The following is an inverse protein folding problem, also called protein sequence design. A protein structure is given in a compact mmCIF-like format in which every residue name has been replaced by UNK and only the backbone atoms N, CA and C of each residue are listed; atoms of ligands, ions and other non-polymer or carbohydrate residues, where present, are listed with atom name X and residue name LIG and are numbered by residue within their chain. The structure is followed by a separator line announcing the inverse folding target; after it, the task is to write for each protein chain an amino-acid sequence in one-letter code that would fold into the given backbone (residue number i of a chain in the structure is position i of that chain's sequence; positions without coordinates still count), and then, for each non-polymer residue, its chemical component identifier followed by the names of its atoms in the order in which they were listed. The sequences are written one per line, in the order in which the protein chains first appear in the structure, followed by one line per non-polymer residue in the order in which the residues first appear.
data_IF_862460764050
#
_entry.id   IF_862460764050
#
_cell.length_a   1.000
_cell.length_b   1.000
_cell.length_c   1.000
_cell.angle_alpha   90.00
_cell.angle_beta   90.00
_cell.angle_gamma   90.00
#
_symmetry.space_group_name_H-M   'P 1'
#
loop_
_entity.id
_entity.type
_entity.pdbx_description
1 polymer ?
#
# COMPACT_ATOMS: atom_id res chain seq x y z
N UNK A 1 -3.74 -27.37 14.65
CA UNK A 1 -4.48 -26.45 14.32
C UNK A 1 -3.65 -25.18 13.97
N UNK A 2 -4.52 -24.64 12.93
CA UNK A 2 -3.87 -23.16 12.12
C UNK A 2 -4.28 -22.46 12.75
N UNK A 3 -3.50 -21.59 14.01
CA UNK A 3 -3.54 -20.29 14.95
C UNK A 3 -3.81 -19.18 14.28
N UNK A 4 -4.37 -19.10 13.13
CA UNK A 4 -4.36 -18.15 12.08
C UNK A 4 -3.64 -16.83 12.35
N UNK A 5 -1.91 -17.61 12.66
CA UNK A 5 -1.06 -16.47 11.71
C UNK A 5 0.03 -16.91 10.75
N UNK A 6 -0.23 -15.65 9.60
CA UNK A 6 0.63 -15.85 8.33
C UNK A 6 1.68 -14.79 8.22
N UNK A 7 2.67 -14.75 7.45
CA UNK A 7 3.19 -14.05 6.69
C UNK A 7 2.49 -12.49 5.64
N UNK A 8 2.83 -11.41 5.87
CA UNK A 8 2.10 -10.53 5.02
C UNK A 8 2.58 -10.69 3.32
N UNK A 9 3.69 -11.72 3.60
CA UNK A 9 3.98 -11.43 2.03
C UNK A 9 4.58 -12.77 1.58
N UNK A 10 4.84 -13.37 0.54
CA UNK A 10 5.29 -14.62 0.26
C UNK A 10 5.58 -14.76 -1.36
N UNK A 11 6.99 -15.39 -1.39
CA UNK A 11 7.48 -15.58 -2.57
C UNK A 11 8.05 -14.44 -2.94
N UNK A 12 7.76 -13.12 -2.85
CA UNK A 12 8.60 -11.67 -3.18
C UNK A 12 8.15 -10.67 -2.22
N UNK A 13 9.16 -10.14 -1.84
CA UNK A 13 9.09 -8.53 -0.92
C UNK A 13 9.81 -7.83 -1.25
N UNK A 14 8.89 -6.32 -2.00
CA UNK A 14 9.00 -5.36 -2.05
C UNK A 14 10.13 -4.51 -1.14
N UNK A 15 11.17 -4.07 -1.78
CA UNK A 15 11.96 -3.04 -1.02
C UNK A 15 11.64 -1.76 -0.18
N UNK A 16 10.54 -1.52 -0.62
CA UNK A 16 9.98 -0.57 0.12
C UNK A 16 9.16 -1.46 1.03
N UNK A 17 8.24 -2.13 1.50
CA UNK A 17 7.32 -3.14 1.94
C UNK A 17 8.34 -2.92 3.82
N UNK A 18 7.08 -3.10 4.74
CA UNK A 18 7.82 -3.35 5.75
C UNK A 18 6.92 -4.65 6.09
N UNK A 19 7.77 -5.86 6.24
CA UNK A 19 6.93 -7.00 6.31
C UNK A 19 6.51 -7.11 7.73
N UNK A 20 5.70 -7.77 7.75
CA UNK A 20 4.67 -8.33 8.51
C UNK A 20 4.39 -10.18 9.24
N UNK A 21 3.75 -10.17 10.41
CA UNK A 21 3.37 -11.30 11.03
C UNK A 21 1.26 -10.69 10.99
N UNK A 22 0.71 -11.17 10.64
CA UNK A 22 -0.74 -11.33 10.78
C UNK A 22 -1.23 -12.14 11.28
N UNK A 23 -2.16 -12.11 12.20
CA UNK A 23 -2.90 -12.54 13.31
C UNK A 23 -4.51 -12.44 12.98
N UNK A 24 -5.22 -13.91 12.75
CA UNK A 24 -6.91 -14.05 12.97
C UNK A 24 -7.28 -13.21 14.41
N UNK A 25 -6.44 -13.04 15.33
CA UNK A 25 -6.90 -12.74 16.64
C UNK A 25 -6.17 -12.00 17.22
N UNK A 26 -6.47 -10.78 18.77
CA UNK A 26 -5.26 -10.09 18.84
C UNK A 26 -4.32 -11.06 19.71
N UNK A 27 -3.21 -10.77 19.92
CA UNK A 27 -2.17 -11.65 20.68
C UNK A 27 -2.13 -10.39 22.03
N UNK A 28 -1.97 -11.75 23.02
CA UNK A 28 -1.57 -11.13 24.49
C UNK A 28 -0.25 -10.97 24.11
N UNK A 29 0.10 -9.67 24.33
CA UNK A 29 1.65 -8.92 24.11
C UNK A 29 2.62 -8.78 25.41
N UNK A 30 1.67 -9.28 26.61
CA UNK A 30 2.71 -9.76 28.38
C UNK A 30 2.50 -10.65 28.20
N UNK A 31 2.47 -12.15 27.50
CA UNK A 31 2.63 -13.46 27.42
C UNK A 31 3.19 -14.11 26.02
N UNK A 32 3.36 -12.90 25.29
CA UNK A 32 4.39 -12.87 24.24
C UNK A 32 5.76 -12.93 24.02
N UNK A 33 7.00 -13.55 23.66
CA UNK A 33 8.44 -13.04 23.45
C UNK A 33 8.64 -12.47 21.92
N UNK A 34 8.24 -11.43 21.88
CA UNK A 34 8.75 -10.73 20.55
C UNK A 34 10.00 -10.17 20.69
N UNK A 35 10.86 -10.36 21.31
CA UNK A 35 12.15 -10.78 21.15
C UNK A 35 13.11 -11.01 20.10
N UNK A 36 13.64 -11.39 19.11
CA UNK A 36 14.20 -12.10 18.51
C UNK A 36 13.35 -12.92 17.89
N UNK A 37 11.88 -12.90 17.90
CA UNK A 37 10.88 -13.93 17.11
C UNK A 37 11.12 -14.12 15.91
N UNK A 38 11.89 -13.41 15.38
CA UNK A 38 11.89 -13.81 13.73
C UNK A 38 13.09 -13.88 13.45
N UNK A 39 13.57 -14.73 12.66
CA UNK A 39 15.21 -15.32 11.89
C UNK A 39 14.94 -15.34 10.71
N UNK A 40 15.40 -14.31 10.04
CA UNK A 40 15.87 -14.19 8.56
C UNK A 40 17.35 -14.92 8.12
N UNK A 41 17.04 -15.72 7.21
CA UNK A 41 18.72 -16.30 6.97
C UNK A 41 18.97 -15.97 5.52
N UNK A 42 19.95 -15.31 4.90
CA UNK A 42 20.21 -14.41 3.54
C UNK A 42 20.99 -15.76 2.98
N UNK A 43 20.53 -15.75 1.43
CA UNK A 43 21.43 -16.84 0.51
C UNK A 43 21.95 -15.93 -0.01
N UNK A 44 23.22 -16.99 -0.48
CA UNK A 44 23.35 -18.19 -0.82
C UNK A 44 24.09 -18.08 0.72
N UNK A 45 25.06 -17.18 1.06
CA UNK A 45 25.54 -17.57 2.33
C UNK A 45 25.12 -17.70 3.49
N UNK A 46 23.97 -17.91 3.86
CA UNK A 46 23.32 -18.60 5.15
C UNK A 46 23.12 -17.93 6.24
N UNK A 47 23.93 -16.33 5.99
CA UNK A 47 23.95 -15.72 7.15
C UNK A 47 22.87 -15.40 7.76
N UNK A 48 22.69 -15.43 9.31
CA UNK A 48 21.61 -15.70 9.78
C UNK A 48 21.60 -14.13 10.98
N UNK A 49 20.07 -13.45 10.72
CA UNK A 49 20.02 -12.49 11.87
C UNK A 49 18.63 -12.77 12.49
N UNK A 50 18.40 -12.19 14.13
CA UNK A 50 17.32 -12.06 14.67
C UNK A 50 16.45 -10.96 14.91
N UNK A 51 15.61 -10.81 14.59
CA UNK A 51 14.52 -9.26 14.69
C UNK A 51 13.42 -9.14 15.60
N UNK A 52 13.30 -8.84 15.93
CA UNK A 52 11.87 -8.37 17.09
C UNK A 52 10.72 -8.04 16.28
N UNK A 53 9.86 -8.46 17.06
CA UNK A 53 8.09 -7.98 16.41
C UNK A 53 7.98 -6.71 17.16
N UNK A 54 7.70 -5.96 16.16
CA UNK A 54 6.46 -4.68 17.12
C UNK A 54 5.24 -4.66 16.27
N UNK A 55 4.31 -4.76 17.81
CA UNK A 55 3.22 -4.84 17.66
C UNK A 55 1.74 -3.81 17.16
N UNK A 56 1.66 -3.73 16.48
CA UNK A 56 0.56 -2.40 15.47
C UNK A 56 -0.43 -2.69 16.31
N UNK A 57 -0.67 -1.01 16.94
CA UNK A 57 -1.76 -0.42 17.86
C UNK A 57 -2.97 -1.42 18.04
N UNK A 58 -3.86 -1.85 17.03
CA UNK A 58 -4.93 -3.04 16.75
C UNK A 58 -4.57 -4.40 17.20
N UNK A 59 -3.16 -4.57 17.52
CA UNK A 59 -3.06 -5.88 17.94
C UNK A 59 -3.01 -7.46 17.02
N UNK A 60 -3.79 -6.95 15.73
CA UNK A 60 -3.70 -8.19 14.63
C UNK A 60 -2.97 -8.33 13.93
N UNK A 61 -1.20 -7.57 14.28
CA UNK A 61 -0.39 -7.59 13.12
C UNK A 61 0.77 -7.31 13.73
N UNK A 62 1.98 -7.74 13.77
CA UNK A 62 3.12 -7.38 14.19
C UNK A 62 4.50 -6.90 12.91
N UNK A 63 5.01 -5.69 12.99
CA UNK A 63 5.98 -5.55 12.00
C UNK A 63 7.47 -5.85 12.77
N UNK A 64 8.21 -5.90 11.27
CA UNK A 64 9.71 -6.25 11.76
C UNK A 64 10.50 -6.02 10.52
N UNK A 65 11.34 -5.45 10.92
CA UNK A 65 12.74 -4.72 9.80
C UNK A 65 13.94 -6.04 9.75
N UNK A 66 14.50 -5.99 8.72
CA UNK A 66 15.93 -6.25 8.23
C UNK A 66 16.11 -5.81 7.25
N UNK A 67 17.47 -5.97 6.63
CA UNK A 67 18.47 -5.09 5.61
C UNK A 67 18.07 -6.01 4.43
N UNK A 68 17.37 -5.38 3.34
CA UNK A 68 16.92 -6.30 2.25
C UNK A 68 17.63 -5.35 0.88
N UNK A 69 18.34 -6.35 0.50
CA UNK A 69 19.47 -5.78 -0.89
C UNK A 69 18.51 -6.84 -2.00
N UNK A 70 18.20 -5.77 -2.56
CA UNK A 70 17.34 -6.31 -3.95
C UNK A 70 18.56 -7.16 -4.91
N UNK A 71 17.09 -8.28 -5.04
CA UNK A 71 17.36 -9.40 -5.94
C UNK A 71 18.45 -11.08 -5.04
N UNK A 72 18.20 -10.10 -4.07
CA UNK A 72 19.05 -11.26 -3.12
C UNK A 72 17.42 -11.98 -2.26
N UNK A 73 18.14 -13.57 -1.81
CA UNK A 73 17.05 -14.44 -1.26
C UNK A 73 17.25 -14.49 -0.41
N UNK A 74 16.13 -14.45 0.47
CA UNK A 74 15.90 -14.76 2.26
C UNK A 74 15.15 -16.06 2.55
N UNK A 75 14.94 -16.70 3.66
CA UNK A 75 14.53 -17.49 3.93
C UNK A 75 14.13 -16.80 5.56
N UNK A 76 12.83 -16.48 5.70
CA UNK A 76 12.13 -15.53 7.22
C UNK A 76 11.03 -16.75 7.47
N UNK A 77 11.82 -16.85 8.64
CA UNK A 77 10.72 -17.78 10.05
C UNK A 77 10.76 -17.12 11.30
N UNK A 78 9.50 -16.81 11.54
CA UNK A 78 8.50 -16.99 12.80
C UNK A 78 9.02 -18.49 13.66
N UNK A 79 9.59 -17.92 14.92
CA UNK A 79 9.96 -19.15 15.51
C UNK A 79 8.54 -19.55 16.45
N UNK A 80 8.28 -21.00 16.72
CA UNK A 80 7.76 -21.31 17.45
C UNK A 80 7.37 -20.72 18.73
N UNK A 81 6.01 -20.92 19.14
CA UNK A 81 6.03 -20.46 20.94
C UNK A 81 6.32 -19.01 20.84
N UNK A 82 6.41 -18.22 20.17
CA UNK A 82 6.80 -16.83 20.51
C UNK A 82 5.79 -15.49 20.80
N UNK A 83 4.58 -16.28 19.93
CA UNK A 83 3.42 -15.26 20.22
C UNK A 83 1.73 -16.50 20.76
N UNK A 84 1.55 -15.57 21.40
CA UNK A 84 0.04 -16.16 22.20
C UNK A 84 -0.89 -15.37 21.93
N UNK A 85 -1.92 -16.27 22.06
CA UNK A 85 -3.61 -15.02 21.38
C UNK A 85 -4.01 -14.69 23.14
N UNK A 86 -4.86 -13.98 23.17
CA UNK A 86 -5.92 -13.97 24.23
C UNK A 86 -6.25 -15.18 24.92
N UNK A 87 -6.16 -16.48 24.04
CA UNK A 87 -7.47 -17.29 24.64
C UNK A 87 -5.98 -18.47 24.77
N UNK A 88 -4.56 -18.09 24.89
CA UNK A 88 -3.71 -19.18 25.46
C UNK A 88 -3.37 -19.47 24.61
N UNK A 89 -3.55 -19.90 23.14
CA UNK A 89 -3.03 -20.57 22.45
C UNK A 89 -1.71 -20.17 21.52
N UNK A 90 -0.46 -20.98 21.03
CA UNK A 90 0.88 -20.13 20.74
C UNK A 90 0.69 -20.60 19.43
N UNK A 91 1.65 -19.93 18.42
CA UNK A 91 2.05 -20.30 17.19
C UNK A 91 2.95 -21.42 17.32
N UNK A 92 2.33 -22.32 16.20
CA UNK A 92 3.54 -22.77 15.05
C UNK A 92 4.67 -21.97 14.77
N UNK A 93 5.95 -22.92 14.46
CA UNK A 93 6.39 -22.28 13.55
C UNK A 93 6.08 -22.33 11.72
N UNK A 94 6.34 -20.64 11.27
CA UNK A 94 6.26 -20.64 9.85
C UNK A 94 7.10 -20.17 9.31
N UNK A 95 7.23 -20.53 8.24
CA UNK A 95 8.38 -20.38 7.16
C UNK A 95 7.77 -19.92 6.27
N UNK A 96 8.98 -18.93 5.21
CA UNK A 96 8.49 -18.63 3.98
C UNK A 96 9.94 -18.14 2.88
N UNK A 97 10.05 -18.52 1.95
CA UNK A 97 11.09 -17.84 1.55
C UNK A 97 10.71 -16.83 0.32
N UNK A 98 11.31 -15.63 0.25
CA UNK A 98 11.32 -14.92 -0.66
C UNK A 98 12.52 -14.04 -1.08
N UNK A 99 12.55 -13.50 -2.82
CA UNK A 99 13.02 -12.81 -3.36
C UNK A 99 13.19 -11.32 -3.22
N UNK A 100 13.47 -10.72 -2.74
CA UNK A 100 13.72 -9.22 -2.73
C UNK A 100 13.79 -8.30 -3.91
N UNK A 101 12.51 -7.81 -4.54
CA UNK A 101 12.50 -7.19 -5.48
C UNK A 101 12.85 -5.29 -4.98
N UNK A 102 14.07 -5.15 -6.09
CA UNK A 102 14.40 -3.98 -6.33
C UNK A 102 13.55 -2.18 -6.81
N UNK A 103 14.04 -1.62 -6.85
CA UNK A 103 13.53 -0.56 -7.63
C UNK A 103 12.80 -0.03 -8.72
N UNK A 104 14.12 -1.37 -9.56
CA UNK A 104 14.05 -1.34 -11.07
C UNK A 104 12.69 -2.18 -11.56
N UNK A 105 11.77 -3.23 -10.35
CA UNK A 105 10.96 -3.73 -10.89
C UNK A 105 9.43 -2.87 -10.74
N UNK A 106 9.39 -1.69 -10.35
CA UNK A 106 8.60 -0.82 -10.12
C UNK A 106 8.73 0.55 -11.16
N UNK A 107 7.38 1.47 -11.29
CA UNK A 107 7.35 2.43 -12.02
C UNK A 107 6.65 3.58 -11.47
N UNK A 108 6.30 4.68 -11.69
CA UNK A 108 6.07 5.69 -10.85
C UNK A 108 5.13 6.44 -12.11
N UNK A 109 3.47 7.08 -11.93
CA UNK A 109 2.95 7.89 -12.46
C UNK A 109 3.00 9.26 -12.19
N UNK A 110 3.49 10.18 -12.50
CA UNK A 110 2.69 11.64 -12.18
C UNK A 110 2.03 12.19 -13.18
N UNK A 111 1.37 13.11 -12.30
CA UNK A 111 -0.65 13.70 -12.30
C UNK A 111 0.17 15.09 -12.10
N UNK A 112 0.17 16.21 -13.47
CA UNK A 112 -0.08 17.24 -12.86
C UNK A 112 -1.49 17.68 -13.05
N UNK A 113 -1.85 18.79 -12.11
CA UNK A 113 -3.46 19.44 -12.31
C UNK A 113 -3.21 20.20 -13.08
N UNK A 114 -3.40 20.78 -14.34
CA UNK A 114 -3.61 22.18 -14.83
C UNK A 114 -4.74 22.65 -14.85
N UNK A 115 -5.12 24.47 -14.35
CA UNK A 115 -5.62 25.38 -14.56
C UNK A 115 -6.97 24.98 -13.55
N UNK A 116 -6.25 23.90 -12.16
CA UNK A 116 -6.83 24.11 -10.30
C UNK A 116 -6.47 25.45 -9.62
N UNK A 117 -7.75 25.36 -9.24
CA UNK A 117 -7.89 26.58 -8.48
C UNK A 117 -6.91 26.16 -6.96
N UNK A 118 -6.06 27.34 -6.72
CA UNK A 118 -4.80 27.15 -5.39
C UNK A 118 -6.00 26.97 -4.44
N UNK A 119 -7.46 27.51 -4.03
CA UNK A 119 -8.00 27.39 -2.80
C UNK A 119 -8.71 26.28 -2.55
N UNK A 120 -9.06 25.08 -3.80
CA UNK A 120 -9.69 23.90 -3.84
C UNK A 120 -8.38 23.01 -3.70
N UNK A 121 -9.08 21.93 -2.75
CA UNK A 121 -8.55 20.40 -2.86
C UNK A 121 -8.44 19.33 -3.91
N UNK A 122 -8.29 18.94 -4.68
CA UNK A 122 -8.39 17.58 -5.26
C UNK A 122 -7.89 16.19 -4.88
N UNK A 123 -8.42 15.35 -5.38
CA UNK A 123 -8.11 13.94 -4.97
C UNK A 123 -7.67 13.07 -6.10
N UNK A 124 -6.46 13.21 -6.67
CA UNK A 124 -5.88 12.41 -7.70
C UNK A 124 -5.66 10.69 -6.94
N UNK A 125 -6.53 9.53 -8.17
CA UNK A 125 -6.81 8.55 -7.97
C UNK A 125 -6.20 8.00 -9.05
N UNK A 126 -5.29 6.68 -8.60
CA UNK A 126 -5.14 6.15 -9.94
C UNK A 126 -6.00 4.50 -9.45
N UNK A 127 -6.19 4.16 -10.56
CA UNK A 127 -7.39 3.20 -10.77
C UNK A 127 -6.89 1.62 -11.41
N UNK A 128 -7.14 0.57 -11.24
CA UNK A 128 -7.03 -0.11 -12.29
C UNK A 128 -7.81 -0.28 -13.27
N UNK A 129 -8.08 -1.22 -14.47
CA UNK A 129 -9.38 -1.09 -15.53
C UNK A 129 -10.13 -1.40 -15.09
N UNK A 130 -10.28 -2.25 -14.03
CA UNK A 130 -11.83 -2.41 -13.56
C UNK A 130 -12.32 -1.55 -12.39
N UNK A 131 -11.86 -0.10 -12.10
CA UNK A 131 -12.03 0.53 -11.37
C UNK A 131 -11.84 0.61 -10.30
N UNK A 132 -11.15 -0.17 -9.52
CA UNK A 132 -10.56 -0.07 -8.59
C UNK A 132 -9.57 0.39 -8.09
N UNK A 133 -9.74 1.16 -6.92
CA UNK A 133 -8.83 2.45 -6.53
C UNK A 133 -7.33 1.81 -5.85
N UNK A 134 -6.16 1.73 -6.35
CA UNK A 134 -5.05 1.14 -5.99
C UNK A 134 -4.35 2.57 -4.75
N UNK A 135 -4.12 3.73 -5.23
CA UNK A 135 -3.63 4.35 -4.51
C UNK A 135 -4.54 5.84 -4.78
N UNK A 136 -4.37 6.78 -3.34
CA UNK A 136 -4.96 7.91 -3.51
C UNK A 136 -3.82 9.16 -3.04
N UNK A 137 -4.25 10.15 -3.61
CA UNK A 137 -3.12 11.24 -3.21
C UNK A 137 -3.85 12.41 -3.30
N UNK A 138 -4.12 13.34 -2.19
CA UNK A 138 -4.24 14.64 -2.04
C UNK A 138 -3.16 15.78 -2.14
N UNK A 139 -3.99 16.98 -2.77
CA UNK A 139 -3.59 17.59 -4.01
C UNK A 139 -3.89 19.17 -3.97
N UNK A 140 -3.21 20.14 -3.38
CA UNK A 140 -3.92 21.52 -3.41
C UNK A 140 -3.46 21.97 -4.77
N UNK A 141 -4.27 23.10 -5.02
CA UNK A 141 -3.99 23.55 -6.05
C UNK A 141 -3.57 22.81 -7.36
N UNK A 142 -2.52 23.76 -7.89
CA UNK A 142 -1.73 23.04 -9.61
C UNK A 142 -0.38 22.36 -9.15
N UNK A 143 -0.39 21.47 -7.43
CA UNK A 143 0.24 20.87 -7.47
C UNK A 143 0.29 19.15 -8.39
N UNK A 144 1.67 18.84 -8.49
CA UNK A 144 1.66 17.16 -8.45
C UNK A 144 1.43 15.79 -8.02
N UNK A 145 0.84 14.98 -8.34
CA UNK A 145 0.72 14.18 -7.95
C UNK A 145 1.62 12.85 -7.90
N UNK A 146 2.59 12.53 -7.45
CA UNK A 146 3.58 11.44 -7.67
C UNK A 146 3.50 10.08 -6.89
N UNK A 147 3.17 9.41 -7.82
CA UNK A 147 2.95 7.79 -7.21
C UNK A 147 3.69 6.68 -7.57
N UNK A 148 4.84 6.41 -6.61
CA UNK A 148 5.92 5.92 -6.73
C UNK A 148 5.66 4.01 -6.45
N UNK A 149 6.58 3.44 -6.96
CA UNK A 149 6.50 2.05 -6.38
C UNK A 149 5.34 1.54 -7.13
N UNK A 150 4.59 1.89 -8.25
CA UNK A 150 3.64 0.98 -8.63
C UNK A 150 4.17 -0.24 -10.04
N UNK A 151 3.44 -1.53 -9.40
CA UNK A 151 3.50 -2.30 -10.60
C UNK A 151 3.30 -2.14 -11.87
N UNK A 152 4.53 -2.92 -12.89
CA UNK A 152 3.92 -2.79 -13.96
C UNK A 152 2.44 -3.24 -14.30
N UNK A 153 1.64 -2.29 -14.82
CA UNK A 153 0.19 -3.17 -14.82
C UNK A 153 -0.40 -1.56 -15.98
N UNK A 154 -1.43 -1.67 -16.10
CA UNK A 154 -2.48 -0.93 -17.32
C UNK A 154 -3.12 -0.05 -16.14
N UNK A 155 -3.09 1.35 -16.22
CA UNK A 155 -3.79 2.21 -14.82
C UNK A 155 -5.21 3.19 -15.32
N UNK A 156 -5.78 3.55 -15.11
CA UNK A 156 -6.79 5.11 -15.41
C UNK A 156 -6.10 6.05 -13.92
N UNK A 157 -6.70 6.64 -14.47
CA UNK A 157 -5.88 8.47 -13.61
C UNK A 157 -7.83 8.73 -13.48
N UNK A 158 -8.09 9.26 -12.12
CA UNK A 158 -9.41 10.26 -12.33
C UNK A 158 -8.99 11.31 -11.17
N UNK A 159 -9.38 12.24 -11.12
CA UNK A 159 -9.27 13.58 -9.96
C UNK A 159 -10.86 14.04 -9.42
N UNK A 160 -10.90 13.93 -8.48
CA UNK A 160 -12.15 14.11 -7.23
C UNK A 160 -12.37 15.98 -7.17
N UNK A 161 -12.87 16.36 -7.59
CA UNK A 161 -13.11 17.77 -6.55
C UNK A 161 -13.19 17.65 -5.36
N UNK A 162 -12.51 17.90 -4.49
CA UNK A 162 -12.83 17.27 -3.09
C UNK A 162 -13.71 18.70 -2.36
N UNK A 163 -14.78 19.52 -2.60
CA UNK A 163 -15.18 20.56 -2.20
C UNK A 163 -15.62 20.43 -1.23
N UNK A 164 -15.46 20.02 0.20
CA UNK A 164 -15.93 19.56 1.54
C UNK A 164 -14.42 19.19 2.11
N UNK A 165 -13.67 19.08 1.74
CA UNK A 165 -12.56 18.96 2.46
C UNK A 165 -12.32 17.25 3.49
N UNK A 166 -12.85 16.91 3.26
CA UNK A 166 -13.06 15.39 4.09
C UNK A 166 -11.88 14.55 3.25
N UNK A 167 -11.36 14.22 2.40
CA UNK A 167 -10.21 13.53 1.91
C UNK A 167 -11.08 12.01 1.27
N UNK A 168 -12.58 11.95 0.58
CA UNK A 168 -13.57 11.18 -0.02
C UNK A 168 -14.34 11.60 -0.88
N UNK A 169 -14.70 11.31 -1.88
CA UNK A 169 -15.53 11.35 -2.99
C UNK A 169 -16.97 11.12 -1.65
N UNK A 170 -17.71 12.73 -2.06
CA UNK A 170 -18.85 13.11 -1.10
C UNK A 170 -20.30 12.77 -2.31
N UNK A 171 -21.31 11.75 -2.27
CA UNK A 171 -22.23 11.67 -3.05
C UNK A 171 -23.41 13.05 -2.80
N UNK A 172 -23.88 13.14 -3.93
CA UNK A 172 -25.27 14.50 -3.68
C UNK A 172 -26.41 13.63 -2.64
N UNK A 173 -26.83 14.73 -2.18
CA UNK A 173 -27.86 14.49 -1.46
C UNK A 173 -29.04 15.23 -1.79
N UNK A 174 -30.05 14.53 -1.84
CA UNK A 174 -31.35 14.83 -2.23
C UNK A 174 -32.49 16.04 -1.68
N UNK A 175 -32.09 15.35 -0.47
CA UNK A 175 -32.93 16.67 0.58
C UNK A 175 -32.43 18.01 0.91
N UNK A 176 -30.66 18.02 0.83
CA UNK A 176 -29.94 19.13 1.13
C UNK A 176 -29.84 19.65 -0.54
N UNK A 177 -30.09 18.99 -1.21
CA UNK A 177 -29.89 19.95 -2.63
C UNK A 177 -28.46 19.67 -2.89
N UNK A 178 -27.83 18.91 -2.39
CA UNK A 178 -25.77 18.88 -2.49
C UNK A 178 -25.89 18.37 -3.74
N UNK A 179 -25.27 19.00 -4.86
CA UNK A 179 -24.95 17.95 -6.19
C UNK A 179 -23.42 16.78 -5.41
N UNK A 180 -23.22 15.54 -6.31
CA UNK A 180 -22.56 15.09 -6.17
C UNK A 180 -20.68 15.75 -6.42
N UNK A 181 -19.98 15.48 -5.77
CA UNK A 181 -18.68 16.41 -6.29
C UNK A 181 -18.19 15.44 -7.72
N UNK A 182 -17.39 16.22 -8.22
CA UNK A 182 -17.09 16.09 -9.70
C UNK A 182 -16.03 15.27 -10.22
N UNK A 183 -16.03 13.86 -11.06
CA UNK A 183 -15.32 13.34 -11.03
C UNK A 183 -14.95 13.25 -12.33
N UNK A 184 -13.31 13.90 -12.21
CA UNK A 184 -12.76 14.11 -13.94
C UNK A 184 -11.49 12.63 -14.50
N UNK A 185 -11.79 12.77 -15.72
CA UNK A 185 -11.36 11.24 -16.44
C UNK A 185 -9.93 11.78 -17.13
N UNK A 186 -8.89 11.50 -16.67
CA UNK A 186 -8.15 10.89 -17.95
C UNK A 186 -8.17 10.16 -18.96
N UNK A 187 -8.75 10.31 -20.24
CA UNK A 187 -9.31 10.05 -21.08
C UNK A 187 -8.81 8.81 -21.42
N UNK A 188 -7.67 8.56 -20.99
CA UNK A 188 -6.70 6.91 -21.74
C UNK A 188 -6.57 6.15 -20.93
N UNK A 189 -5.88 5.04 -21.01
CA UNK A 189 -5.30 3.99 -20.14
C UNK A 189 -3.97 3.85 -20.11
N UNK A 190 -3.21 4.19 -19.26
CA UNK A 190 -1.50 4.60 -18.99
C UNK A 190 -1.08 3.17 -19.03
N UNK A 191 0.10 2.54 -19.78
CA UNK A 191 0.52 1.32 -19.75
C UNK A 191 2.05 1.42 -19.04
N UNK A 192 2.10 1.18 -17.53
CA UNK A 192 3.21 1.56 -16.97
C UNK A 192 3.89 0.09 -17.08
N UNK A 193 5.60 0.28 -17.15
CA UNK A 193 6.41 -0.47 -17.37
C UNK A 193 7.61 -0.50 -16.53
N UNK A 194 8.52 -1.53 -15.50
CA UNK A 194 9.31 -1.44 -15.22
C UNK A 194 10.08 -0.70 -15.29
N UNK A 195 10.73 0.07 -14.64
CA UNK A 195 11.83 1.02 -14.23
C UNK A 195 11.46 2.39 -15.24
N UNK A 196 9.80 2.86 -14.98
CA UNK A 196 9.49 3.91 -15.90
C UNK A 196 8.71 4.60 -15.47
N UNK A 197 8.93 6.22 -15.57
CA UNK A 197 8.06 7.20 -15.06
C UNK A 197 7.41 7.57 -16.15
N UNK A 198 5.42 7.59 -16.01
CA UNK A 198 4.91 8.48 -17.13
C UNK A 198 4.60 9.73 -16.10
N UNK A 199 4.46 10.31 -16.97
CA UNK A 199 4.31 12.37 -16.88
C UNK A 199 2.80 12.15 -17.47
N UNK A 200 2.12 12.90 -16.63
CA UNK A 200 0.53 13.15 -17.53
C UNK A 200 0.03 14.56 -17.15
N UNK A 201 -0.66 15.44 -17.59
CA UNK A 201 -1.63 16.56 -17.25
C UNK A 201 -3.16 16.41 -17.41
N UNK A 202 -3.87 16.71 -16.89
CA UNK A 202 -5.04 16.73 -16.72
C UNK A 202 -5.55 18.36 -16.22
N UNK A 203 -6.45 19.06 -17.43
CA UNK A 203 -6.90 20.37 -16.88
C UNK A 203 -8.07 19.85 -15.74
N UNK A 204 -8.10 20.43 -15.00
CA UNK A 204 -9.57 20.50 -14.14
C UNK A 204 -10.74 21.95 -13.88
N UNK A 205 -10.31 22.69 -15.05
CA UNK A 205 -11.18 23.74 -15.62
C UNK A 205 -12.23 23.17 -16.06
N UNK A 206 -12.31 22.28 -16.80
CA UNK A 206 -13.95 22.43 -17.16
C UNK A 206 -14.41 21.05 -16.43
N UNK A 207 -14.63 20.80 -15.41
CA UNK A 207 -15.49 20.31 -14.36
C UNK A 207 -16.99 20.89 -14.68
N UNK A 208 -17.44 21.23 -15.58
CA UNK A 208 -18.60 21.85 -15.55
C UNK A 208 -19.78 20.86 -16.96
N UNK A 209 -18.86 19.55 -17.50
CA UNK A 209 -19.08 19.70 -18.96
C UNK A 209 -19.39 17.68 -18.94
N UNK A 210 -20.38 17.22 -17.94
CA UNK A 210 -20.63 16.03 -17.78
C UNK A 210 -21.30 15.84 -19.28
N UNK A 211 -20.28 14.66 -19.91
CA UNK A 211 -20.76 14.25 -21.27
C UNK A 211 -21.82 13.49 -21.06
N UNK A 212 -23.07 13.53 -22.09
CA UNK A 212 -24.56 12.49 -21.82
C UNK A 212 -23.82 11.45 -22.40
#
# INVERSE_FOLDING_TARGET
SDAGFRFSFSGSLPYFATPKVLFSMPIDTSASHLDSAVVVMHLPDSVVSYHNLVVDSGGMGASFSFDVVAEHKYVVKLRAAVLRNLYGEENDSLQTAVEAMGAEKYGAIIVTLADADPSMQYLVQITDEQGAVKATMPVSGAAKARFANLQPSSYKVQVIVDNDDNGKWTPGNYFTKRQPEAVLYLGKTLVLRANWDIEETISVAEGGSASK
#
